data_IF_420735583599
#
_entry.id   IF_420735583599
#
_cell.length_a   1.000
_cell.length_b   1.000
_cell.length_c   1.000
_cell.angle_alpha   90.00
_cell.angle_beta   90.00
_cell.angle_gamma   90.00
#
_symmetry.space_group_name_H-M   'P 1'
#
loop_
_entity.id
_entity.type
_entity.pdbx_description
1 polymer ?
#
# COMPACT_ATOMS: atom_id res chain seq x y z
N UNK A 1 -6.46 8.70 12.21
CA UNK A 1 -5.42 9.23 11.19
C UNK A 1 -6.61 9.35 10.13
N UNK A 2 -7.20 8.34 10.13
CA UNK A 2 -8.46 9.05 8.01
C UNK A 2 -9.05 9.46 8.60
N UNK A 3 -9.92 9.43 9.75
CA UNK A 3 -11.20 10.61 10.33
C UNK A 3 -10.63 12.02 10.22
N UNK A 4 -9.49 11.99 11.18
CA UNK A 4 -8.74 13.64 10.82
C UNK A 4 -8.61 14.28 9.83
N UNK A 5 -8.45 12.80 8.58
CA UNK A 5 -8.06 13.53 6.82
C UNK A 5 -9.41 13.73 6.38
N UNK A 6 -10.13 13.06 6.71
CA UNK A 6 -11.37 13.21 6.13
C UNK A 6 -12.39 14.92 6.89
N UNK A 7 -11.80 14.98 7.64
CA UNK A 7 -12.54 16.08 8.62
C UNK A 7 -11.63 17.29 8.20
N UNK A 8 -10.24 17.65 8.29
CA UNK A 8 -8.93 18.19 7.44
C UNK A 8 -9.72 18.92 5.77
N UNK A 9 -10.36 17.57 4.93
CA UNK A 9 -10.76 18.22 3.69
C UNK A 9 -11.46 19.28 3.69
N UNK A 10 -12.05 19.62 4.60
CA UNK A 10 -13.47 20.42 4.42
C UNK A 10 -13.32 21.61 5.13
N UNK A 11 -11.59 21.68 5.82
CA UNK A 11 -11.50 23.02 6.47
C UNK A 11 -11.17 24.20 5.06
N UNK A 12 -11.65 25.53 5.78
CA UNK A 12 -11.17 26.73 4.73
C UNK A 12 -10.07 26.64 4.69
N UNK A 13 -9.49 26.75 3.29
CA UNK A 13 -8.01 27.36 2.82
C UNK A 13 -7.00 26.21 2.79
N UNK A 14 -7.65 24.87 3.30
CA UNK A 14 -6.94 23.20 2.84
C UNK A 14 -7.02 23.19 1.31
N UNK A 15 -5.65 23.26 1.11
CA UNK A 15 -6.42 22.90 -0.57
C UNK A 15 -5.64 21.18 -0.68
N UNK A 16 -5.28 20.84 0.05
CA UNK A 16 -4.82 18.97 -0.06
C UNK A 16 -4.44 18.85 1.19
N UNK A 17 -4.88 17.47 1.32
CA UNK A 17 -4.10 16.24 2.44
C UNK A 17 -3.97 15.32 2.42
N UNK A 18 -3.13 15.13 2.27
CA UNK A 18 -1.99 13.63 2.11
C UNK A 18 -2.03 13.16 3.20
N UNK A 19 -2.54 11.93 3.51
CA UNK A 19 -2.41 10.89 4.68
C UNK A 19 -1.23 9.88 4.47
N UNK A 20 -0.02 10.13 5.17
CA UNK A 20 1.16 8.96 5.52
C UNK A 20 0.91 8.02 6.36
N UNK A 21 1.31 6.87 6.40
CA UNK A 21 1.71 5.92 7.45
C UNK A 21 1.06 6.10 8.78
N UNK A 22 2.18 7.19 9.72
CA UNK A 22 2.29 7.91 10.48
C UNK A 22 1.85 9.50 10.72
N UNK A 23 1.86 9.79 9.58
CA UNK A 23 1.65 11.22 9.63
C UNK A 23 0.47 11.90 9.06
N UNK A 24 0.26 12.82 8.23
CA UNK A 24 -0.42 13.68 7.89
C UNK A 24 -0.31 15.20 7.51
N UNK A 25 0.19 15.25 6.44
CA UNK A 25 0.15 16.62 5.59
C UNK A 25 -0.64 17.42 5.09
N UNK A 26 -1.08 18.98 5.51
CA UNK A 26 -2.18 19.63 4.91
C UNK A 26 -1.10 20.97 4.09
N UNK A 27 -1.76 20.71 2.73
CA UNK A 27 -1.16 21.88 2.18
C UNK A 27 -2.90 22.92 2.29
N UNK A 28 -2.04 24.19 2.40
CA UNK A 28 -2.90 25.84 2.58
C UNK A 28 -2.82 26.54 2.02
N UNK A 29 -3.43 27.43 2.13
CA UNK A 29 -3.04 28.67 1.20
C UNK A 29 -2.56 29.80 2.07
N UNK A 30 -1.22 30.20 2.21
CA UNK A 30 -0.81 30.84 3.54
C UNK A 30 -0.86 32.33 3.38
N UNK A 31 -1.79 32.91 2.40
CA UNK A 31 -1.97 34.38 2.15
C UNK A 31 -4.16 34.42 2.96
N UNK A 32 -4.55 33.50 3.35
CA UNK A 32 -5.81 32.96 3.87
C UNK A 32 -5.80 32.14 5.11
N UNK A 33 -4.32 31.38 5.53
CA UNK A 33 -4.95 30.66 6.85
C UNK A 33 -3.41 30.99 7.12
N UNK A 34 -3.78 31.07 8.81
CA UNK A 34 -2.20 30.92 9.92
C UNK A 34 -1.88 29.47 10.33
N UNK A 35 -0.64 28.97 9.97
CA UNK A 35 -0.13 27.20 10.55
C UNK A 35 -0.55 27.08 11.88
N UNK A 36 -0.58 28.43 12.29
CA UNK A 36 -0.50 28.37 14.24
C UNK A 36 -2.08 28.22 14.54
N UNK A 37 -3.35 28.49 13.84
CA UNK A 37 -4.41 28.16 13.97
C UNK A 37 -4.81 26.80 13.26
N UNK A 38 -4.30 26.36 12.34
CA UNK A 38 -4.56 25.17 11.43
C UNK A 38 -4.04 24.10 12.54
N UNK A 39 -2.87 24.36 12.89
CA UNK A 39 -2.07 23.09 14.05
C UNK A 39 -3.08 23.08 15.23
N UNK A 40 -3.89 24.38 15.93
CA UNK A 40 -4.81 24.23 16.56
C UNK A 40 -5.50 23.49 16.67
N UNK A 41 -6.72 24.00 15.25
CA UNK A 41 -7.63 22.90 15.12
C UNK A 41 -7.33 21.84 14.96
N UNK A 42 -6.14 21.31 14.11
CA UNK A 42 -5.62 19.66 14.16
C UNK A 42 -5.51 19.03 15.52
N UNK A 43 -5.37 19.51 16.35
CA UNK A 43 -5.43 19.14 18.29
C UNK A 43 -6.33 19.23 18.57
N UNK A 44 -7.24 19.74 18.46
CA UNK A 44 -8.30 20.44 18.82
C UNK A 44 -9.18 18.77 17.88
N UNK A 45 -9.26 18.51 16.76
CA UNK A 45 -9.85 18.08 15.83
C UNK A 45 -9.37 16.12 16.35
N UNK A 46 -7.98 16.26 16.67
CA UNK A 46 -7.33 15.01 17.28
C UNK A 46 -7.81 14.40 18.02
N UNK A 47 -8.37 15.47 19.42
CA UNK A 47 -8.59 15.03 20.49
C UNK A 47 -10.12 14.23 20.77
N UNK A 48 -10.84 15.11 19.50
CA UNK A 48 -12.37 14.79 19.85
C UNK A 48 -12.86 13.64 18.24
N UNK A 49 -11.63 13.41 17.82
CA UNK A 49 -11.54 12.17 16.83
C UNK A 49 -12.19 10.91 17.67
N UNK A 50 -13.66 10.90 17.19
CA UNK A 50 -14.27 8.91 17.35
C UNK A 50 -12.90 8.23 16.32
N UNK A 51 -12.71 6.59 17.02
CA UNK A 51 -12.53 5.64 15.99
C UNK A 51 -13.39 5.63 15.15
N UNK A 52 -13.34 5.55 14.10
CA UNK A 52 -14.09 5.19 12.86
C UNK A 52 -13.84 4.19 11.77
N UNK A 53 -14.73 3.13 11.57
CA UNK A 53 -14.23 1.78 10.86
C UNK A 53 -14.54 2.58 9.66
N UNK A 54 -13.07 2.56 9.39
CA UNK A 54 -12.98 2.76 7.58
C UNK A 54 -12.85 1.68 6.87
N UNK A 55 -13.10 1.17 5.72
CA UNK A 55 -13.29 -0.01 4.70
C UNK A 55 -13.32 -0.98 5.15
N UNK A 56 -14.69 -1.76 5.29
CA UNK A 56 -14.92 -3.06 5.03
C UNK A 56 -14.76 -3.86 4.08
N UNK A 57 -14.70 -3.36 2.57
CA UNK A 57 -14.41 -3.69 1.22
C UNK A 57 -13.26 -4.21 1.47
N UNK A 58 -13.68 -5.98 1.28
CA UNK A 58 -12.28 -7.29 1.26
C UNK A 58 -12.33 -7.09 -0.26
N UNK A 59 -10.87 -6.80 -0.98
CA UNK A 59 -10.39 -7.22 -2.30
C UNK A 59 -9.69 -8.09 -2.10
N UNK A 60 -10.12 -8.71 -2.93
CA UNK A 60 -9.72 -10.27 -3.40
C UNK A 60 -8.32 -9.93 -4.67
N UNK A 61 -6.94 -10.34 -4.66
CA UNK A 61 -5.71 -9.82 -5.35
C UNK A 61 -5.53 -11.02 -5.89
N UNK A 62 -5.84 -11.89 -6.34
CA UNK A 62 -5.08 -12.71 -7.61
C UNK A 62 -3.91 -12.70 -8.41
N UNK A 63 -3.02 -13.29 -7.85
CA UNK A 63 -1.59 -13.58 -8.21
C UNK A 63 -0.94 -15.13 -8.64
N UNK A 64 -0.38 -14.56 -9.52
CA UNK A 64 0.46 -15.56 -10.57
C UNK A 64 2.07 -15.65 -9.72
N UNK A 65 2.41 -16.65 -9.03
CA UNK A 65 3.53 -16.60 -7.96
C UNK A 65 5.12 -17.02 -8.87
N UNK A 66 5.97 -16.48 -8.85
CA UNK A 66 7.04 -17.37 -9.50
C UNK A 66 7.37 -16.95 -10.91
N UNK A 67 8.06 -17.62 -11.42
CA UNK A 67 8.71 -18.15 -12.85
C UNK A 67 9.24 -16.35 -13.54
N UNK A 68 8.51 -16.18 -14.39
CA UNK A 68 9.16 -14.81 -14.91
C UNK A 68 8.07 -13.68 -13.93
N UNK A 69 7.26 -13.76 -13.71
CA UNK A 69 6.19 -12.66 -12.91
C UNK A 69 6.66 -12.75 -11.46
N UNK A 70 7.20 -13.27 -10.73
CA UNK A 70 7.83 -14.03 -9.88
C UNK A 70 9.33 -14.16 -9.35
N UNK A 71 10.03 -13.54 -9.88
CA UNK A 71 11.91 -13.64 -10.52
C UNK A 71 12.74 -13.61 -9.14
N UNK A 72 12.20 -13.41 -7.91
CA UNK A 72 12.85 -13.03 -6.35
C UNK A 72 11.96 -14.27 -5.70
N UNK A 73 11.31 -14.94 -5.87
CA UNK A 73 9.99 -15.96 -5.13
C UNK A 73 11.26 -16.97 -4.71
N UNK A 74 12.00 -17.56 -5.33
CA UNK A 74 12.88 -18.71 -4.81
C UNK A 74 13.68 -18.52 -4.70
N UNK A 75 14.94 -17.17 -4.44
CA UNK A 75 15.83 -16.83 -4.07
C UNK A 75 15.40 -16.31 -2.63
N UNK A 76 14.10 -15.49 -2.08
CA UNK A 76 13.82 -15.31 -1.39
C UNK A 76 13.20 -16.22 0.28
N UNK A 77 12.24 -17.43 -1.03
CA UNK A 77 12.26 -18.82 -0.22
C UNK A 77 12.90 -19.12 0.83
N UNK A 78 14.09 -19.24 -0.58
CA UNK A 78 15.52 -20.37 0.31
C UNK A 78 16.20 -19.23 1.33
N UNK A 79 16.77 -17.81 1.08
CA UNK A 79 17.05 -16.55 2.38
C UNK A 79 16.32 -16.91 3.82
N UNK A 80 15.13 -17.01 3.62
CA UNK A 80 14.17 -17.20 4.86
C UNK A 80 13.88 -18.83 5.10
N UNK A 81 15.04 -19.61 4.61
CA UNK A 81 14.99 -20.88 4.85
C UNK A 81 13.13 -21.65 4.77
N UNK A 82 12.53 -21.05 4.07
CA UNK A 82 10.97 -21.35 3.28
C UNK A 82 11.03 -22.41 2.26
N UNK A 83 10.16 -23.47 2.24
CA UNK A 83 9.56 -23.36 1.05
C UNK A 83 8.77 -22.17 -0.14
N UNK A 84 8.54 -23.08 -1.03
CA UNK A 84 7.74 -21.41 -2.07
C UNK A 84 6.76 -21.78 -1.74
N UNK A 85 5.78 -23.03 -1.51
CA UNK A 85 4.49 -23.07 -0.61
C UNK A 85 4.44 -22.58 0.11
N UNK A 86 4.97 -22.60 1.29
CA UNK A 86 5.15 -22.11 2.44
C UNK A 86 5.47 -20.60 2.76
N UNK A 87 6.39 -20.06 1.57
CA UNK A 87 6.31 -18.15 1.66
C UNK A 87 5.17 -17.70 1.11
N UNK A 88 4.35 -18.62 -0.09
CA UNK A 88 3.33 -18.29 -0.54
C UNK A 88 1.97 -18.39 0.38
N UNK A 89 2.06 -19.40 1.33
CA UNK A 89 1.00 -19.52 2.28
C UNK A 89 0.68 -18.86 3.34
N UNK A 90 2.28 -18.05 3.68
CA UNK A 90 1.97 -16.82 4.22
C UNK A 90 1.70 -15.64 3.96
N UNK A 91 2.26 -15.72 2.14
CA UNK A 91 1.91 -14.39 1.86
C UNK A 91 -0.10 -13.99 1.30
N UNK A 92 -0.13 -15.45 1.52
CA UNK A 92 -1.86 -15.72 0.84
C UNK A 92 -2.79 -15.77 2.03
N UNK A 93 -2.38 -15.82 3.62
CA UNK A 93 -3.43 -15.82 4.52
C UNK A 93 -2.98 -15.11 5.63
N UNK A 94 -2.07 -13.64 5.29
CA UNK A 94 -2.32 -12.58 5.89
C UNK A 94 -3.71 -11.80 5.87
N UNK A 95 -4.41 -11.36 6.72
CA UNK A 95 -4.80 -10.61 6.79
C UNK A 95 -4.50 -8.56 6.23
N UNK A 96 -4.33 -8.40 5.24
CA UNK A 96 -3.60 -6.96 4.75
C UNK A 96 -4.53 -5.45 4.81
N UNK A 97 -3.85 -4.72 5.35
CA UNK A 97 -5.04 -3.67 5.78
C UNK A 97 -4.03 -2.53 4.42
N UNK A 98 -4.83 -1.72 3.91
CA UNK A 98 -4.29 -0.37 2.88
C UNK A 98 -4.18 0.47 3.88
N UNK A 99 -2.83 0.73 4.55
CA UNK A 99 -2.40 1.99 5.44
C UNK A 99 -2.78 3.41 4.70
N UNK A 100 -1.87 2.97 3.55
CA UNK A 100 -2.18 4.74 2.20
C UNK A 100 -1.73 4.42 0.95
N UNK A 101 -2.36 4.95 0.50
CA UNK A 101 -1.88 5.39 -1.22
C UNK A 101 -0.45 6.25 -1.14
N UNK A 102 0.21 5.84 -2.17
CA UNK A 102 1.34 6.63 -2.30
C UNK A 102 2.35 6.42 -3.00
N UNK A 103 3.74 7.20 -3.57
CA UNK A 103 4.69 6.57 -4.55
C UNK A 103 4.44 7.02 -5.89
N UNK A 104 3.01 6.01 -6.49
CA UNK A 104 2.48 6.26 -7.54
C UNK A 104 1.13 6.62 -7.56
N UNK A 105 0.09 7.12 -8.56
CA UNK A 105 -1.63 6.65 -8.93
C UNK A 105 -1.65 5.21 -8.52
N UNK A 106 -2.73 4.87 -7.15
CA UNK A 106 -2.88 3.62 -7.07
C UNK A 106 -2.03 2.27 -6.24
N UNK A 107 -0.68 3.14 -5.98
CA UNK A 107 0.44 2.07 -5.34
C UNK A 107 -0.25 2.39 -3.64
N UNK A 108 -0.40 0.72 -3.44
CA UNK A 108 -0.97 0.66 -1.47
C UNK A 108 -0.07 0.05 -0.64
N UNK A 109 0.51 0.63 0.03
CA UNK A 109 1.35 0.21 1.51
C UNK A 109 0.23 -0.51 2.08
N UNK A 110 0.25 -2.04 2.16
CA UNK A 110 -0.47 -2.70 2.75
C UNK A 110 0.38 -3.29 4.19
N UNK A 111 -0.16 -3.18 5.28
CA UNK A 111 0.19 -3.93 6.41
C UNK A 111 -0.43 -4.93 7.04
N UNK A 112 0.01 -6.00 7.54
CA UNK A 112 -0.50 -7.16 8.14
C UNK A 112 0.65 -8.39 7.36
N UNK A 113 1.76 -8.10 7.19
CA UNK A 113 2.37 -9.26 6.53
C UNK A 113 3.07 -9.98 7.72
N UNK A 114 3.74 -10.83 7.40
CA UNK A 114 3.94 -11.89 8.20
C UNK A 114 5.58 -11.98 8.57
N UNK A 115 5.63 -11.40 9.57
CA UNK A 115 7.50 -10.91 9.96
C UNK A 115 8.44 -11.74 9.56
N UNK A 116 7.94 -13.21 9.73
CA UNK A 116 8.88 -14.18 9.19
C UNK A 116 9.27 -14.01 7.30
N UNK A 117 7.96 -13.30 6.99
CA UNK A 117 8.80 -12.73 5.29
C UNK A 117 9.33 -11.67 4.79
N UNK A 118 9.52 -11.02 6.31
CA UNK A 118 10.36 -9.25 5.83
C UNK A 118 11.84 -9.58 5.26
N UNK A 119 11.36 -8.50 4.36
CA UNK A 119 13.04 -8.44 3.60
C UNK A 119 13.10 -7.49 2.83
N UNK A 120 14.33 -7.28 3.05
CA UNK A 120 15.52 -5.99 2.77
C UNK A 120 14.82 -6.04 1.55
N UNK A 121 14.92 -4.67 1.07
CA UNK A 121 15.06 -3.95 -0.31
C UNK A 121 15.83 -4.33 -1.17
N UNK A 122 16.46 -4.75 -2.56
CA UNK A 122 17.38 -4.75 -3.12
C UNK A 122 18.33 -4.04 -2.94
N UNK A 123 19.46 -3.73 -3.09
CA UNK A 123 20.38 -2.29 -3.01
C UNK A 123 20.61 -1.83 -4.20
N UNK A 124 20.75 -2.57 -5.50
CA UNK A 124 20.32 -1.56 -6.32
C UNK A 124 18.86 -1.68 -6.99
N UNK A 125 17.99 -1.10 -7.27
CA UNK A 125 16.52 -1.28 -7.35
C UNK A 125 16.68 -1.87 -8.78
N UNK A 126 15.94 -2.71 -9.38
CA UNK A 126 15.76 -2.74 -10.85
C UNK A 126 14.83 -1.11 -11.82
N UNK A 127 15.54 -1.02 -12.72
CA UNK A 127 15.22 0.28 -13.89
C UNK A 127 13.64 0.06 -14.12
N UNK A 128 13.35 -1.23 -14.53
CA UNK A 128 11.60 -1.25 -14.55
C UNK A 128 11.39 -2.83 -13.66
N UNK A 129 10.05 -2.66 -13.35
CA UNK A 129 9.20 -3.22 -12.69
C UNK A 129 8.12 -3.50 -12.85
N UNK A 130 7.49 -4.34 -14.05
CA UNK A 130 6.37 -4.51 -14.30
C UNK A 130 5.17 -3.96 -13.82
N UNK A 131 4.20 -3.61 -14.19
CA UNK A 131 2.79 -3.58 -13.68
C UNK A 131 2.12 -4.70 -13.67
N UNK A 132 1.12 -4.44 -11.66
CA UNK A 132 1.18 -5.53 -11.49
C UNK A 132 1.81 -6.38 -10.60
N UNK A 133 2.98 -6.27 -10.94
CA UNK A 133 4.12 -7.15 -10.07
C UNK A 133 3.62 -6.85 -8.30
N UNK A 134 3.89 -8.08 -7.94
CA UNK A 134 3.08 -8.13 -6.35
C UNK A 134 5.05 -8.27 -5.27
N UNK A 135 5.48 -7.93 -4.37
CA UNK A 135 6.90 -7.44 -3.80
C UNK A 135 6.77 -7.82 -2.51
N UNK A 136 8.03 -7.70 -1.46
CA UNK A 136 7.97 -7.40 -0.65
C UNK A 136 8.98 -6.37 -0.31
N UNK A 137 9.30 -5.22 0.84
CA UNK A 137 10.27 -4.54 0.83
C UNK A 137 10.32 -3.82 2.55
N UNK A 138 10.93 -4.89 2.96
CA UNK A 138 11.10 -4.75 4.70
C UNK A 138 10.12 -4.92 5.13
N UNK A 139 9.16 -4.32 6.15
CA UNK A 139 7.81 -5.59 6.51
C UNK A 139 6.73 -5.01 5.72
N UNK A 140 6.94 -4.34 5.23
CA UNK A 140 5.67 -4.16 3.27
C UNK A 140 5.34 -4.96 2.71
N UNK A 141 4.44 -5.58 2.15
CA UNK A 141 4.08 -5.96 0.99
C UNK A 141 3.25 -4.96 0.14
N UNK A 142 2.81 -5.11 -0.83
CA UNK A 142 1.81 -4.22 -1.85
C UNK A 142 2.22 -4.63 -3.83
N UNK A 143 1.55 -3.98 -4.22
CA UNK A 143 1.60 -4.05 -5.92
C UNK A 143 1.88 -2.80 -6.82
N UNK A 144 2.61 -2.68 -7.53
CA UNK A 144 2.83 -1.68 -8.51
C UNK A 144 2.25 -1.55 -9.41
N UNK A 145 0.90 -0.65 -9.47
CA UNK A 145 -0.21 -0.57 -10.02
C UNK A 145 0.88 0.33 -11.52
N UNK A 146 1.56 0.52 -12.14
CA UNK A 146 2.10 1.12 -13.38
C UNK A 146 4.03 0.73 -13.07
N UNK A 147 4.65 0.54 -14.70
CA UNK A 147 5.73 0.25 -14.90
C UNK A 147 6.69 1.60 -14.36
N UNK A 148 8.03 1.17 -13.42
CA UNK A 148 8.31 1.58 -12.36
C UNK A 148 9.74 1.21 -12.11
N UNK A 149 10.77 2.10 -12.01
CA UNK A 149 11.73 1.53 -11.26
C UNK A 149 11.54 0.96 -9.48
N UNK A 150 12.00 -0.06 -9.07
CA UNK A 150 11.64 -0.81 -7.83
C UNK A 150 12.89 -1.42 -7.18
N UNK A 151 13.17 -1.71 -6.05
CA UNK A 151 13.79 -2.29 -5.15
C UNK A 151 13.38 -3.53 -4.16
N UNK A 152 11.58 -3.88 -4.26
CA UNK A 152 11.27 -4.90 -4.11
C UNK A 152 11.51 -5.95 -4.32
N UNK A 153 11.46 -7.14 -3.82
CA UNK A 153 11.17 -8.40 -3.60
C UNK A 153 10.10 -8.87 -4.48
N UNK A 154 10.26 -9.44 -5.80
CA UNK A 154 8.92 -9.41 -6.50
C UNK A 154 8.96 -11.10 -6.59
N UNK A 155 7.14 -11.18 -6.02
CA UNK A 155 7.32 -12.62 -5.54
C UNK A 155 6.36 -13.29 -6.89
N UNK A 156 5.50 -12.50 -7.79
CA UNK A 156 4.28 -12.86 -8.81
C UNK A 156 3.77 -11.38 -9.00
N UNK A 157 2.74 -12.03 -10.27
CA UNK A 157 2.18 -10.53 -10.41
C UNK A 157 0.49 -11.01 -10.58
N UNK A 158 0.13 -9.73 -10.31
CA UNK A 158 -1.40 -9.66 -11.10
C UNK A 158 -1.93 -9.22 -12.19
N UNK A 159 -3.21 -9.28 -12.84
CA UNK A 159 -3.54 -9.01 -14.19
C UNK A 159 -4.28 -7.48 -13.92
N UNK A 160 -4.77 -7.47 -12.57
CA UNK A 160 -5.82 -6.30 -12.09
C UNK A 160 -5.40 -4.80 -12.27
N UNK A 161 -6.30 -4.05 -12.77
CA UNK A 161 -5.66 -2.16 -12.98
C UNK A 161 -5.75 -2.02 -11.79
N UNK A 162 -4.75 -1.61 -11.22
CA UNK A 162 -5.20 -0.52 -9.80
C UNK A 162 -5.43 0.66 -9.51
N UNK A 163 -4.81 1.15 -11.19
CA UNK A 163 -5.49 2.30 -11.20
C UNK A 163 -5.71 2.70 -12.50
N UNK A 164 -7.00 3.45 -12.58
CA UNK A 164 -7.71 3.67 -13.96
C UNK A 164 -8.48 5.23 -13.95
N UNK A 165 -7.80 6.58 -14.77
CA UNK A 165 -8.36 7.67 -14.51
C UNK A 165 -9.59 7.55 -14.72
N UNK A 166 -10.03 6.54 -15.76
CA UNK A 166 -11.84 6.74 -16.11
C UNK A 166 -12.47 6.11 -14.90
N UNK A 167 -12.32 5.28 -13.82
CA UNK A 167 -12.99 4.99 -12.86
C UNK A 167 -13.00 6.21 -11.81
N UNK A 168 -14.06 5.95 -11.00
CA UNK A 168 -14.82 6.67 -9.66
C UNK A 168 -14.97 5.86 -8.68
N UNK A 169 -14.02 5.76 -7.41
CA UNK A 169 -12.93 6.37 -7.89
C UNK A 169 -11.69 5.38 -8.53
N UNK A 170 -11.11 6.42 -8.84
CA UNK A 170 -9.78 6.03 -9.99
C UNK A 170 -8.83 4.64 -9.07
N UNK A 171 -8.56 4.60 -8.30
CA UNK A 171 -7.99 3.29 -7.24
C UNK A 171 -8.57 2.31 -6.83
N UNK A 172 -8.31 1.51 -7.70
CA UNK A 172 -9.05 -0.02 -6.87
C UNK A 172 -9.31 -0.27 -5.43
N UNK A 173 -7.76 0.18 -4.77
CA UNK A 173 -7.96 0.08 -3.53
C UNK A 173 -7.96 2.01 -2.79
N UNK A 174 -8.77 1.72 -1.60
CA UNK A 174 -8.62 2.91 -0.33
C UNK A 174 -8.12 2.83 0.80
N UNK A 175 -7.38 3.65 1.44
CA UNK A 175 -7.05 3.71 2.76
C UNK A 175 -7.90 2.76 3.97
N UNK A 176 -7.68 1.95 4.24
CA UNK A 176 -8.52 1.62 5.36
C UNK A 176 -8.97 0.09 4.92
N UNK A 177 -9.16 -0.02 3.51
CA UNK A 177 -9.55 -1.15 2.65
C UNK A 177 -8.83 -2.67 2.89
N UNK A 178 -9.67 -4.29 3.05
CA UNK A 178 -8.84 -5.17 3.37
C UNK A 178 -8.75 -5.76 2.37
N UNK A 179 -7.17 -6.66 2.13
CA UNK A 179 -6.58 -6.58 1.24
C UNK A 179 -6.20 -8.26 1.45
N UNK A 180 -6.77 -9.06 0.50
CA UNK A 180 -6.42 -10.65 0.50
C UNK A 180 -5.93 -11.08 -0.86
N UNK A 181 -4.80 -11.53 -0.93
CA UNK A 181 -3.99 -12.38 -1.90
C UNK A 181 -4.48 -13.87 -2.08
N UNK A 182 -4.59 -14.01 -3.30
CA UNK A 182 -4.73 -15.98 -3.75
C UNK A 182 -3.80 -15.80 -4.62
N UNK A 183 -3.58 -17.55 -4.73
CA UNK A 183 -2.78 -17.48 -5.60
C UNK A 183 -3.48 -18.56 -6.90
N UNK A 184 -3.35 -18.12 -7.68
CA UNK A 184 -4.06 -18.42 -9.05
C UNK A 184 -3.15 -19.68 -9.96
N UNK A 185 -1.47 -19.99 -9.47
CA UNK A 185 -0.41 -20.27 -9.91
C UNK A 185 0.56 -19.93 -8.90
N UNK A 186 1.49 -21.10 -8.64
CA UNK A 186 2.99 -21.33 -8.01
C UNK A 186 4.10 -21.75 -9.00
N UNK A 187 5.00 -21.32 -9.46
CA UNK A 187 5.74 -21.58 -10.33
C UNK A 187 7.33 -21.53 -10.12
N UNK A 188 7.98 -22.36 -9.75
CA UNK A 188 8.82 -22.60 -9.15
C UNK A 188 10.14 -22.13 -9.86
#
# INVERSE_FOLDING_TARGET
>A
MWALADAARLWPHVVEVVPGMNNLTLVFDPLQADPADLASRMKNAWEQAAEVEVGTTEIEIPVRYGGADGPDLASLAKSLNLSIDELVKRHTQADYIVFFLGFQPGFAYLGGLDPTLHAPRHPKPRLEVPAGSVGIGGEQTGIYPAVSPGGWQLLGRTDLKLFDPARHPPTLMQPGDHVRFSALEVLA
#
